data_IF_205567043325
#
_entry.id   IF_205567043325
#
_cell.length_a   1.000
_cell.length_b   1.000
_cell.length_c   1.000
_cell.angle_alpha   90.00
_cell.angle_beta   90.00
_cell.angle_gamma   90.00
#
_symmetry.space_group_name_H-M   'P 1'
#
loop_
_entity.id
_entity.type
_entity.pdbx_description
1 polymer ?
#
# COMPACT_ATOMS: atom_id res chain seq x y z
N UNK A 1 18.52 2.33 -9.24
CA UNK A 1 18.77 1.20 -8.63
C UNK A 1 19.81 1.98 -7.58
N UNK A 2 19.78 1.46 -6.12
CA UNK A 2 20.44 1.75 -5.06
C UNK A 2 21.43 0.52 -5.11
N UNK A 3 22.75 1.34 -5.42
CA UNK A 3 23.73 -0.32 -5.11
C UNK A 3 24.01 -0.80 -3.93
N UNK A 4 23.69 -1.72 -3.85
CA UNK A 4 23.96 -2.30 -2.30
C UNK A 4 24.79 -2.34 -1.84
N UNK A 5 26.14 -1.53 -1.64
CA UNK A 5 27.14 -1.17 -0.98
C UNK A 5 26.78 0.40 -0.26
N UNK A 6 25.77 0.60 -0.44
CA UNK A 6 25.11 2.07 0.29
C UNK A 6 24.38 1.89 1.05
N UNK A 7 23.86 0.52 1.18
CA UNK A 7 23.02 0.57 2.32
C UNK A 7 23.13 0.31 3.74
N UNK A 8 22.83 1.19 4.40
CA UNK A 8 23.16 1.26 6.01
C UNK A 8 22.91 0.16 6.65
N UNK A 9 23.65 -0.68 8.10
CA UNK A 9 22.94 -1.59 8.64
C UNK A 9 21.59 -1.92 8.60
N UNK A 10 21.04 -0.56 9.53
CA UNK A 10 19.79 -0.51 9.31
C UNK A 10 18.35 -0.42 8.70
N UNK A 11 19.35 0.17 7.37
CA UNK A 11 18.28 -0.58 6.16
C UNK A 11 17.99 -1.64 6.22
N UNK A 12 19.12 -2.54 5.20
CA UNK A 12 18.97 -4.15 5.50
C UNK A 12 17.92 -4.70 6.50
N UNK A 13 18.12 -4.34 7.73
CA UNK A 13 16.90 -4.91 8.78
C UNK A 13 15.81 -4.62 8.40
N UNK A 14 15.83 -3.28 8.55
CA UNK A 14 13.55 -3.01 8.15
C UNK A 14 14.00 -3.86 6.38
N UNK A 15 14.11 -3.21 5.70
CA UNK A 15 14.27 -4.30 4.48
C UNK A 15 13.70 -6.01 4.34
N UNK A 16 14.68 -6.48 5.84
CA UNK A 16 14.00 -7.73 6.13
C UNK A 16 12.60 -8.20 6.76
N UNK A 17 12.62 -6.96 7.57
CA UNK A 17 11.31 -7.13 8.43
C UNK A 17 10.32 -6.83 7.45
N UNK A 18 10.32 -6.03 6.99
CA UNK A 18 9.15 -5.69 5.82
C UNK A 18 9.19 -6.82 4.48
N UNK A 19 9.79 -7.85 4.30
CA UNK A 19 9.91 -8.71 3.31
C UNK A 19 8.96 -10.17 4.52
N UNK A 20 9.51 -10.24 5.48
CA UNK A 20 8.89 -10.95 6.19
C UNK A 20 7.23 -10.35 6.73
N UNK A 21 7.32 -9.54 6.71
CA UNK A 21 5.76 -8.75 6.95
C UNK A 21 4.93 -9.36 5.91
N UNK A 22 5.75 -9.18 4.58
CA UNK A 22 5.04 -9.53 3.39
C UNK A 22 4.88 -11.10 3.54
N UNK A 23 5.54 -11.81 3.56
CA UNK A 23 5.58 -13.50 3.24
C UNK A 23 4.35 -13.69 4.55
N UNK A 24 4.21 -12.64 5.54
CA UNK A 24 2.95 -13.36 6.62
C UNK A 24 1.90 -12.88 6.18
N UNK A 25 1.97 -11.86 5.03
CA UNK A 25 0.17 -11.64 4.56
C UNK A 25 -0.25 -11.97 2.99
N UNK A 26 1.03 -13.03 2.50
CA UNK A 26 0.71 -14.04 1.51
C UNK A 26 -0.26 -14.92 1.06
N UNK A 27 -0.48 -14.99 2.66
CA UNK A 27 -1.56 -16.25 2.68
C UNK A 27 -3.20 -15.83 2.92
N UNK A 28 -3.11 -14.18 3.49
CA UNK A 28 -4.34 -13.36 3.67
C UNK A 28 -5.12 -13.08 2.40
N UNK A 29 -6.24 -13.63 2.13
CA UNK A 29 -7.08 -13.76 1.18
C UNK A 29 -7.45 -12.12 0.92
N UNK A 30 -6.81 -11.59 -0.69
CA UNK A 30 -6.78 -10.08 -0.97
C UNK A 30 -8.72 -9.62 -0.65
N UNK A 31 -8.81 -8.58 -0.08
CA UNK A 31 -10.34 -7.82 -0.17
C UNK A 31 -10.88 -8.00 -1.31
N UNK A 32 -12.24 -8.62 -1.11
CA UNK A 32 -12.89 -8.48 -2.41
C UNK A 32 -12.60 -7.49 -3.59
N UNK A 33 -12.24 -7.34 -4.53
CA UNK A 33 -12.31 -6.32 -5.87
C UNK A 33 -13.49 -5.55 -5.48
N UNK A 34 -13.32 -4.31 -5.77
CA UNK A 34 -14.60 -3.68 -5.41
C UNK A 34 -14.66 -3.15 -7.05
N UNK A 35 -16.15 -3.61 -7.79
CA UNK A 35 -16.31 -3.13 -9.43
C UNK A 35 -16.94 -2.06 -9.14
N UNK A 36 -17.03 -0.99 -10.39
CA UNK A 36 -17.90 0.38 -10.07
C UNK A 36 -17.27 1.46 -9.49
N UNK A 37 -16.74 1.56 -8.51
CA UNK A 37 -15.68 1.93 -7.77
C UNK A 37 -14.63 2.75 -8.45
N UNK A 38 -14.10 4.02 -7.56
CA UNK A 38 -12.33 4.23 -8.02
C UNK A 38 -11.24 3.07 -7.71
N UNK A 39 -9.95 2.80 -8.49
CA UNK A 39 -9.07 2.35 -8.01
C UNK A 39 -8.87 2.70 -6.76
N UNK A 40 -8.02 1.96 -5.56
CA UNK A 40 -8.00 2.15 -4.36
C UNK A 40 -9.21 1.52 -3.16
N UNK A 41 -8.95 1.79 -1.84
CA UNK A 41 -9.96 1.68 -1.15
C UNK A 41 -10.81 2.53 -0.71
N UNK A 42 -12.06 2.19 -0.84
CA UNK A 42 -13.63 3.15 -1.11
C UNK A 42 -13.34 4.40 -0.40
N UNK A 43 -13.55 5.36 -0.99
CA UNK A 43 -13.34 7.23 -0.13
C UNK A 43 -14.19 6.89 1.04
N UNK A 44 -15.81 6.33 1.12
CA UNK A 44 -16.45 6.67 2.16
C UNK A 44 -16.16 6.00 3.14
N UNK A 45 -15.05 5.14 3.20
CA UNK A 45 -14.62 3.88 4.32
C UNK A 45 -13.39 4.94 4.89
N UNK A 46 -12.92 5.78 4.20
CA UNK A 46 -11.50 6.63 4.41
C UNK A 46 -11.65 7.79 4.67
N UNK A 47 -13.24 8.63 4.45
CA UNK A 47 -12.94 10.02 4.28
C UNK A 47 -12.70 10.99 2.98
N UNK A 48 -11.58 10.31 2.04
CA UNK A 48 -11.29 11.02 1.11
C UNK A 48 -11.74 11.05 -0.49
N UNK A 49 -12.76 12.20 -0.21
CA UNK A 49 -14.13 12.44 -0.95
C UNK A 49 -12.68 13.48 -2.19
N UNK A 50 -11.63 13.83 -2.15
CA UNK A 50 -10.91 14.16 -3.07
C UNK A 50 -10.19 13.40 -4.07
N UNK A 51 -10.08 14.21 -5.39
CA UNK A 51 -9.45 14.28 -6.34
C UNK A 51 -9.18 15.20 -6.80
N UNK A 52 -7.97 15.52 -6.74
CA UNK A 52 -6.82 16.77 -7.72
C UNK A 52 -7.55 18.32 -7.06
N UNK A 53 -7.90 18.33 -5.30
CA UNK A 53 -8.03 19.32 -4.97
C UNK A 53 -9.76 19.63 -5.24
N UNK A 54 -10.59 18.54 -6.24
CA UNK A 54 -12.06 19.13 -5.77
C UNK A 54 -12.82 17.58 -5.18
N UNK A 55 -13.70 18.14 -4.20
CA UNK A 55 -14.86 16.73 -3.99
C UNK A 55 -15.37 16.68 -4.95
N UNK A 56 -15.57 15.28 -4.91
CA UNK A 56 -16.31 14.54 -6.13
C UNK A 56 -16.77 13.45 -5.06
N UNK A 57 -18.54 13.72 -5.29
CA UNK A 57 -19.30 12.52 -5.27
C UNK A 57 -19.68 12.13 -6.44
N UNK A 58 -20.14 11.00 -6.23
CA UNK A 58 -20.73 9.95 -7.40
C UNK A 58 -19.43 9.25 -8.48
#
# INVERSE_FOLDING_TARGET
>A
MVKKNEIPPAAVRALKEAEERRNLLKDRPNPKKEFGGRDGPEPVRFGDWERKGLAIDF
#
